data_IF_936088621975
#
_entry.id   IF_936088621975
#
_cell.length_a   1.000
_cell.length_b   1.000
_cell.length_c   1.000
_cell.angle_alpha   90.00
_cell.angle_beta   90.00
_cell.angle_gamma   90.00
#
_symmetry.space_group_name_H-M   'P 1'
#
loop_
_entity.id
_entity.type
_entity.pdbx_description
1 polymer ?
#
# COMPACT_ATOMS: atom_id res chain seq x y z
N UNK A 1 17.42 47.80 -52.96
CA UNK A 1 16.12 46.58 -52.11
C UNK A 1 16.56 46.10 -51.19
N UNK A 2 16.17 45.99 -49.76
CA UNK A 2 16.22 45.10 -49.47
C UNK A 2 14.73 45.67 -48.27
N UNK A 3 13.94 45.00 -47.88
CA UNK A 3 12.71 44.51 -47.58
C UNK A 3 12.31 45.70 -46.32
N UNK A 4 11.35 46.31 -46.47
CA UNK A 4 10.44 46.41 -44.91
C UNK A 4 9.97 45.47 -44.10
N UNK A 5 10.60 44.75 -43.07
CA UNK A 5 9.63 44.12 -41.98
C UNK A 5 9.46 45.15 -41.71
N UNK A 6 7.68 45.17 -40.81
CA UNK A 6 7.31 46.17 -39.92
C UNK A 6 7.08 45.01 -38.95
N UNK A 7 7.43 45.44 -37.37
CA UNK A 7 7.40 44.76 -36.33
C UNK A 7 5.98 45.29 -35.69
N UNK A 8 5.29 43.93 -35.89
CA UNK A 8 3.87 43.71 -35.75
C UNK A 8 3.56 42.64 -34.23
N UNK A 9 5.05 43.23 -33.39
CA UNK A 9 5.23 42.61 -32.42
C UNK A 9 5.35 43.61 -31.13
N UNK A 10 5.54 44.94 -31.01
CA UNK A 10 5.48 45.81 -29.89
C UNK A 10 4.50 47.09 -29.01
N UNK A 11 3.35 45.49 -29.13
CA UNK A 11 2.16 45.57 -28.33
C UNK A 11 2.56 44.49 -26.92
N UNK A 12 2.34 45.02 -26.08
CA UNK A 12 2.22 44.65 -24.61
C UNK A 12 2.12 43.59 -23.86
N UNK A 13 3.46 42.94 -23.98
CA UNK A 13 4.05 41.81 -23.11
C UNK A 13 4.73 42.61 -21.97
N UNK A 14 4.44 43.29 -21.00
CA UNK A 14 5.42 42.59 -19.81
C UNK A 14 5.49 41.78 -19.39
N UNK A 15 6.98 41.48 -19.04
CA UNK A 15 7.22 40.90 -18.46
C UNK A 15 6.31 40.38 -17.38
N UNK A 16 6.00 39.45 -16.67
CA UNK A 16 5.65 39.68 -14.93
C UNK A 16 6.85 38.85 -14.52
N UNK A 17 7.43 40.16 -13.58
CA UNK A 17 8.64 39.51 -12.85
C UNK A 17 8.23 38.60 -12.23
N UNK A 18 9.40 37.23 -11.66
CA UNK A 18 9.41 36.08 -11.03
C UNK A 18 9.35 36.20 -9.40
N UNK A 19 9.16 37.78 -9.05
CA UNK A 19 9.34 38.07 -7.33
C UNK A 19 7.53 38.69 -7.06
N UNK A 20 6.48 38.37 -8.07
CA UNK A 20 4.94 38.00 -7.95
C UNK A 20 5.21 36.73 -6.46
N UNK A 21 5.42 36.88 -5.38
CA UNK A 21 4.86 35.59 -5.06
C UNK A 21 3.70 35.77 -4.71
N UNK A 22 2.96 34.43 -4.95
CA UNK A 22 1.76 34.02 -5.35
C UNK A 22 0.95 34.34 -3.38
N UNK A 23 1.18 35.25 -2.38
CA UNK A 23 0.47 35.17 -1.39
C UNK A 23 -1.26 34.52 -1.79
N UNK A 24 -0.88 33.25 -1.56
CA UNK A 24 -2.25 32.59 -1.13
C UNK A 24 -2.67 32.94 -0.19
N UNK A 25 -3.73 34.08 0.32
CA UNK A 25 -4.25 34.74 1.68
C UNK A 25 -5.28 33.42 1.97
N UNK A 26 -4.64 32.11 1.85
CA UNK A 26 -4.91 30.94 2.75
C UNK A 26 -4.74 30.95 3.86
N UNK A 27 -5.75 31.75 4.90
CA UNK A 27 -5.71 31.73 6.18
C UNK A 27 -5.78 30.24 6.86
N UNK A 28 -4.51 30.30 7.58
CA UNK A 28 -3.84 29.16 8.14
C UNK A 28 -4.95 27.99 8.86
N UNK A 29 -5.89 27.38 8.00
CA UNK A 29 -7.12 25.79 8.98
C UNK A 29 -5.75 26.15 10.73
N UNK A 30 -6.85 27.21 11.60
CA UNK A 30 -6.26 26.97 12.62
C UNK A 30 -6.82 25.10 13.57
N UNK A 31 -6.37 24.36 13.00
CA UNK A 31 -5.96 22.98 13.28
C UNK A 31 -4.72 22.49 13.56
N UNK A 32 -4.32 22.55 14.84
CA UNK A 32 -3.09 22.11 15.17
C UNK A 32 -2.82 21.18 14.30
N UNK A 33 -1.18 20.93 13.67
CA UNK A 33 -1.24 19.84 12.64
C UNK A 33 -0.95 18.77 13.30
N UNK A 34 -1.51 17.71 12.83
CA UNK A 34 -2.03 16.02 12.86
C UNK A 34 -0.84 15.70 12.94
N UNK A 35 0.05 15.08 13.79
CA UNK A 35 1.32 13.88 13.47
C UNK A 35 0.70 12.84 12.78
N UNK A 36 0.64 12.91 11.35
CA UNK A 36 0.60 11.89 10.56
C UNK A 36 1.68 10.97 10.43
N UNK A 37 2.37 10.83 10.86
CA UNK A 37 3.68 10.30 11.15
C UNK A 37 3.76 8.84 11.44
N UNK A 38 3.00 8.79 12.78
CA UNK A 38 2.66 7.28 13.57
C UNK A 38 1.54 6.96 12.58
N UNK A 39 0.85 7.30 12.24
CA UNK A 39 -0.80 6.82 11.62
C UNK A 39 -0.04 6.18 9.90
N UNK A 40 1.08 6.82 9.40
CA UNK A 40 1.47 6.33 8.40
C UNK A 40 2.70 4.93 8.17
N UNK A 41 3.33 5.20 9.75
CA UNK A 41 3.68 4.21 9.88
C UNK A 41 3.40 2.82 10.34
N UNK A 42 2.62 3.00 10.94
CA UNK A 42 1.56 2.03 11.54
C UNK A 42 1.00 1.45 10.10
N UNK A 43 0.85 2.32 9.46
CA UNK A 43 -0.24 1.48 7.59
C UNK A 43 1.30 1.11 7.06
N UNK A 44 2.21 0.94 7.33
CA UNK A 44 3.07 0.91 6.25
C UNK A 44 3.87 -0.55 6.63
N UNK A 45 4.10 -0.87 7.86
CA UNK A 45 4.56 -1.74 8.70
C UNK A 45 3.03 -2.88 8.30
N UNK A 46 2.02 -2.61 8.79
CA UNK A 46 0.49 -3.43 8.26
C UNK A 46 0.78 -3.56 7.03
N UNK A 47 0.94 -2.63 6.11
CA UNK A 47 1.03 -2.97 4.27
C UNK A 47 2.20 -4.39 3.94
N UNK A 48 3.53 -4.17 4.40
CA UNK A 48 4.30 -4.87 4.82
C UNK A 48 4.06 -5.97 4.75
N UNK A 49 3.90 -6.73 6.31
CA UNK A 49 2.97 -7.37 6.42
C UNK A 49 2.26 -8.09 5.59
N UNK A 50 0.87 -7.63 5.48
CA UNK A 50 0.41 -8.29 4.67
C UNK A 50 0.55 -8.60 3.00
N UNK A 51 1.32 -8.12 2.44
CA UNK A 51 2.22 -8.20 1.41
C UNK A 51 3.03 -9.44 1.22
N UNK A 52 3.74 -9.80 2.15
CA UNK A 52 4.63 -10.95 2.33
C UNK A 52 3.62 -12.54 2.63
N UNK A 53 2.67 -12.29 3.79
CA UNK A 53 1.67 -12.79 4.25
C UNK A 53 0.56 -13.38 2.65
N UNK A 54 -0.14 -12.66 2.59
CA UNK A 54 -0.72 -12.74 1.02
C UNK A 54 -0.09 -13.45 -0.11
N UNK A 55 1.34 -13.60 -0.16
CA UNK A 55 2.11 -13.92 -1.05
C UNK A 55 2.10 -15.75 -0.68
N UNK A 56 2.51 -15.70 0.74
CA UNK A 56 2.82 -17.29 1.33
C UNK A 56 1.32 -17.64 1.21
N UNK A 57 0.74 -17.35 1.14
CA UNK A 57 -0.97 -18.04 1.73
C UNK A 57 -1.13 -18.60 0.21
N UNK A 58 -0.76 -18.09 -0.73
CA UNK A 58 -1.15 -18.00 -2.44
C UNK A 58 -0.52 -19.34 -2.49
N UNK A 59 0.72 -18.90 -2.22
CA UNK A 59 1.92 -20.63 -2.79
C UNK A 59 1.27 -21.57 -1.89
N UNK A 60 1.09 -21.55 -0.55
CA UNK A 60 0.38 -22.62 0.19
C UNK A 60 -0.40 -23.63 -0.80
N UNK A 61 -2.02 -22.62 -1.19
CA UNK A 61 -2.90 -23.14 -1.66
C UNK A 61 -2.72 -23.27 -3.14
N UNK A 62 -1.61 -23.00 -3.94
CA UNK A 62 -1.99 -23.18 -5.31
C UNK A 62 -0.58 -24.92 -5.19
N UNK A 63 -0.13 -24.66 -4.05
CA UNK A 63 0.82 -25.88 -3.77
C UNK A 63 -0.30 -27.53 -3.30
N UNK A 64 -0.98 -26.84 -2.48
CA UNK A 64 -2.18 -27.41 -1.98
C UNK A 64 -3.40 -28.50 -3.16
N UNK A 65 -3.82 -27.78 -4.14
CA UNK A 65 -4.57 -27.73 -5.16
C UNK A 65 -3.54 -28.78 -6.08
N UNK A 66 -2.48 -28.26 -6.24
CA UNK A 66 -1.65 -29.08 -7.05
C UNK A 66 -0.93 -30.35 -6.42
N UNK A 67 -0.98 -30.24 -5.15
CA UNK A 67 -0.32 -31.61 -4.39
C UNK A 67 -1.40 -33.07 -4.98
N UNK A 68 -2.43 -32.60 -4.91
CA UNK A 68 -3.55 -33.76 -5.36
C UNK A 68 -3.11 -34.18 -6.96
N UNK A 69 -2.21 -33.87 -7.32
CA UNK A 69 -2.22 -33.96 -9.07
C UNK A 69 -0.79 -34.97 -9.13
N UNK A 70 0.16 -34.60 -8.03
CA UNK A 70 1.45 -35.09 -7.94
C UNK A 70 0.99 -36.17 -6.78
N UNK A 71 0.23 -37.39 -7.12
CA UNK A 71 0.02 -38.27 -5.91
C UNK A 71 1.02 -39.27 -6.10
N UNK A 72 2.29 -39.18 -6.21
CA UNK A 72 3.38 -40.00 -6.06
C UNK A 72 4.89 -38.58 -5.58
N UNK A 73 4.64 -37.90 -4.81
CA UNK A 73 5.84 -37.16 -4.74
C UNK A 73 5.14 -36.36 -3.19
N UNK A 74 5.45 -37.18 -1.91
CA UNK A 74 4.66 -36.73 -1.00
C UNK A 74 5.57 -35.57 -0.22
N UNK A 75 6.29 -34.85 -0.57
CA UNK A 75 7.38 -33.92 -0.42
C UNK A 75 7.53 -32.58 -0.97
N UNK A 76 6.39 -31.65 -1.04
CA UNK A 76 5.90 -30.75 -1.93
C UNK A 76 6.00 -29.84 -0.76
N UNK A 77 5.56 -30.18 0.94
CA UNK A 77 6.14 -29.17 2.11
C UNK A 77 7.61 -29.51 1.57
N UNK A 78 8.42 -30.92 1.55
CA UNK A 78 9.67 -31.00 1.22
C UNK A 78 10.61 -29.87 0.66
N UNK A 79 9.81 -29.37 -0.60
CA UNK A 79 10.60 -28.65 -1.40
C UNK A 79 10.91 -27.10 -1.05
N UNK A 80 10.64 -26.47 0.12
CA UNK A 80 10.96 -25.58 1.45
C UNK A 80 12.14 -26.01 2.33
N UNK A 81 12.24 -27.30 2.78
CA UNK A 81 13.13 -27.94 3.54
C UNK A 81 14.49 -28.40 2.93
N UNK A 82 15.41 -27.21 3.15
CA UNK A 82 17.07 -28.03 2.66
C UNK A 82 17.40 -29.00 2.93
N UNK A 83 17.23 -29.93 3.29
CA UNK A 83 17.78 -31.32 3.77
C UNK A 83 17.09 -32.47 2.78
N UNK A 84 16.49 -32.23 2.07
CA UNK A 84 16.03 -33.27 0.91
C UNK A 84 16.48 -32.55 -0.29
N UNK A 85 17.85 -31.79 -0.67
CA UNK A 85 18.33 -32.06 -2.05
C UNK A 85 18.86 -33.41 -2.19
N UNK A 86 18.42 -34.22 -2.81
CA UNK A 86 18.78 -35.80 -3.35
C UNK A 86 17.50 -36.38 -4.27
N UNK A 87 17.04 -35.69 -4.74
CA UNK A 87 15.75 -36.21 -5.80
C UNK A 87 15.84 -35.21 -7.13
N UNK A 88 16.33 -36.10 -8.24
CA UNK A 88 16.03 -35.53 -9.58
C UNK A 88 15.88 -33.80 -9.52
N UNK A 89 17.16 -33.02 -9.42
CA UNK A 89 17.16 -31.52 -9.38
C UNK A 89 16.23 -30.74 -10.57
N UNK A 90 16.00 -31.35 -11.88
CA UNK A 90 15.66 -30.59 -13.25
C UNK A 90 14.44 -30.32 -12.25
N UNK A 91 13.80 -31.64 -12.18
CA UNK A 91 11.83 -32.08 -12.25
C UNK A 91 11.35 -31.01 -10.90
N UNK A 92 12.57 -30.98 -9.58
CA UNK A 92 12.05 -30.14 -8.39
C UNK A 92 11.85 -28.57 -9.09
N UNK A 93 13.06 -28.52 -9.77
CA UNK A 93 13.12 -26.96 -9.84
C UNK A 93 12.20 -26.73 -10.94
N UNK A 94 12.03 -27.32 -11.70
CA UNK A 94 10.52 -26.91 -12.94
C UNK A 94 9.26 -27.13 -11.98
N UNK A 95 9.04 -27.80 -11.53
CA UNK A 95 7.75 -27.54 -10.18
C UNK A 95 7.51 -26.58 -9.61
N UNK A 96 8.52 -25.99 -8.77
CA UNK A 96 8.92 -24.74 -7.90
C UNK A 96 8.81 -23.64 -9.15
N UNK A 97 9.65 -23.30 -10.31
CA UNK A 97 9.34 -22.60 -11.00
C UNK A 97 7.84 -22.58 -11.69
N UNK A 98 7.32 -23.62 -11.41
CA UNK A 98 5.88 -23.37 -12.04
C UNK A 98 4.99 -22.74 -10.92
N UNK A 99 4.74 -23.18 -9.84
CA UNK A 99 3.91 -22.86 -8.72
C UNK A 99 4.02 -21.40 -8.58
N UNK A 100 5.63 -20.99 -8.73
CA UNK A 100 5.97 -19.65 -8.47
C UNK A 100 5.39 -18.34 -9.25
N UNK A 101 5.73 -19.53 -10.86
CA UNK A 101 5.03 -18.25 -12.26
C UNK A 101 4.02 -17.98 -11.70
N UNK A 102 2.42 -19.30 -11.40
CA UNK A 102 1.24 -18.99 -10.87
C UNK A 102 1.12 -18.39 -9.77
N UNK A 103 1.69 -18.14 -8.68
CA UNK A 103 1.38 -17.36 -7.90
C UNK A 103 1.82 -15.75 -8.27
N UNK A 104 2.68 -15.66 -9.03
CA UNK A 104 3.09 -14.17 -9.44
C UNK A 104 1.66 -13.47 -10.36
N UNK A 105 1.02 -14.45 -11.06
CA UNK A 105 0.45 -14.44 -11.58
C UNK A 105 -1.20 -13.93 -10.98
N UNK A 106 -1.73 -14.55 -10.40
CA UNK A 106 -2.87 -14.54 -9.02
C UNK A 106 -2.21 -13.09 -8.18
N UNK A 107 -1.24 -13.27 -7.77
CA UNK A 107 -0.97 -11.66 -7.43
C UNK A 107 -0.98 -10.64 -8.03
N UNK A 108 -0.51 -10.49 -9.15
CA UNK A 108 -0.12 -9.75 -10.01
C UNK A 108 -2.04 -8.85 -10.60
N UNK A 109 -3.18 -10.46 -10.52
CA UNK A 109 -4.47 -9.92 -10.72
C UNK A 109 -4.90 -9.32 -9.58
N UNK A 110 -4.51 -9.93 -8.35
CA UNK A 110 -5.05 -9.39 -7.25
C UNK A 110 -4.76 -7.78 -6.96
N UNK A 111 -3.29 -7.69 -7.24
CA UNK A 111 -3.13 -6.17 -7.06
C UNK A 111 -3.72 -5.45 -8.12
N UNK A 112 -3.67 -5.67 -9.48
CA UNK A 112 -4.58 -5.27 -10.53
C UNK A 112 -6.14 -4.63 -9.99
N UNK A 113 -6.54 -5.65 -9.34
CA UNK A 113 -8.14 -5.69 -9.13
C UNK A 113 -8.10 -4.32 -7.45
N UNK A 114 -6.86 -4.54 -6.72
CA UNK A 114 -6.98 -2.64 -5.90
C UNK A 114 -6.74 -1.78 -6.82
N UNK A 115 -5.31 -1.76 -7.78
CA UNK A 115 -5.00 -0.72 -8.31
C UNK A 115 -5.77 0.27 -8.73
N UNK A 116 -6.69 -0.66 -10.14
CA UNK A 116 -7.62 0.16 -10.92
C UNK A 116 -9.03 0.93 -9.84
N UNK A 117 -9.33 0.65 -9.30
CA UNK A 117 -10.33 1.21 -8.41
C UNK A 117 -9.88 2.52 -7.74
N UNK A 118 -8.52 1.76 -6.78
CA UNK A 118 -8.10 3.51 -6.35
C UNK A 118 -7.47 4.64 -7.25
N UNK A 119 -7.16 4.15 -8.07
CA UNK A 119 -6.48 5.12 -8.94
C UNK A 119 -7.61 6.13 -9.68
N UNK A 120 -8.73 5.91 -9.77
CA UNK A 120 -10.08 6.69 -9.53
C UNK A 120 -9.87 7.01 -8.31
N UNK A 121 -10.11 6.84 -7.20
CA UNK A 121 -11.10 7.26 -6.37
C UNK A 121 -9.50 7.64 -5.43
N UNK A 122 -8.13 7.24 -5.30
CA UNK A 122 -7.93 8.43 -4.74
C UNK A 122 -7.75 10.05 -4.84
N UNK A 123 -7.41 10.68 -6.55
CA UNK A 123 -7.77 11.72 -6.42
C UNK A 123 -9.14 12.42 -5.75
N UNK A 124 -10.22 11.73 -6.21
CA UNK A 124 -11.38 12.26 -5.35
C UNK A 124 -11.70 12.01 -4.08
N UNK A 125 -10.69 11.38 -3.36
CA UNK A 125 -10.55 11.53 -1.64
C UNK A 125 -9.46 12.07 -1.15
N UNK A 126 -8.77 12.65 -1.81
CA UNK A 126 -7.63 13.63 -1.75
C UNK A 126 -8.07 15.19 -1.91
N UNK A 127 -8.91 15.39 -2.69
CA UNK A 127 -9.93 16.47 -3.59
C UNK A 127 -11.06 16.51 -2.19
N UNK A 128 -11.54 15.65 -1.51
CA UNK A 128 -12.02 15.74 -0.55
C UNK A 128 -11.89 16.25 0.84
N UNK A 129 -10.51 15.42 1.13
CA UNK A 129 -9.92 15.93 2.18
C UNK A 129 -9.22 17.36 2.41
N UNK A 130 -9.23 18.20 1.31
CA UNK A 130 -8.90 19.45 1.59
C UNK A 130 -10.36 19.92 1.60
N UNK A 131 -11.61 19.69 1.18
CA UNK A 131 -12.85 20.45 1.46
C UNK A 131 -12.84 19.89 2.97
N UNK A 132 -13.24 18.92 3.08
CA UNK A 132 -13.87 18.63 4.58
C UNK A 132 -12.70 17.99 5.40
N UNK A 133 -11.85 18.34 5.69
CA UNK A 133 -10.94 18.16 6.20
C UNK A 133 -10.02 16.82 6.17
N UNK A 134 -8.71 16.47 6.03
CA UNK A 134 -7.50 15.40 5.59
C UNK A 134 -8.07 14.66 7.21
N UNK A 135 -8.38 14.58 8.04
CA UNK A 135 -8.81 13.54 9.01
C UNK A 135 -9.75 12.50 8.91
N UNK A 136 -10.67 13.31 7.83
CA UNK A 136 -11.98 12.52 7.35
C UNK A 136 -11.40 11.57 6.07
N UNK A 137 -10.18 12.34 5.63
CA UNK A 137 -9.86 11.21 4.22
C UNK A 137 -9.01 10.40 5.06
N UNK A 138 -7.97 11.06 5.66
CA UNK A 138 -7.36 9.59 6.04
C UNK A 138 -7.91 8.24 6.70
N UNK A 139 -9.28 8.59 7.19
CA UNK A 139 -9.96 7.38 7.92
C UNK A 139 -10.64 5.91 7.10
N UNK A 140 -11.38 6.97 5.66
CA UNK A 140 -11.32 6.01 4.34
C UNK A 140 -10.65 4.78 4.11
N UNK A 141 -9.02 4.83 3.88
CA UNK A 141 -8.19 4.05 3.78
C UNK A 141 -7.66 3.26 4.23
N UNK A 142 -8.24 3.50 5.64
CA UNK A 142 -7.67 2.72 6.67
C UNK A 142 -8.90 2.11 7.37
N UNK A 143 -9.95 2.55 7.05
CA UNK A 143 -11.19 1.24 7.18
C UNK A 143 -11.25 0.19 5.81
N UNK A 144 -10.78 1.08 4.66
CA UNK A 144 -10.63 -0.02 3.68
C UNK A 144 -9.67 -1.09 3.92
N UNK A 145 -8.70 -0.55 4.22
CA UNK A 145 -7.39 -1.82 4.93
C UNK A 145 -7.65 -2.41 5.64
N UNK A 146 -8.84 -2.21 7.27
CA UNK A 146 -9.20 -2.86 8.36
C UNK A 146 -10.28 -3.89 7.11
N UNK A 147 -11.63 -3.62 6.97
CA UNK A 147 -12.21 -4.42 6.11
C UNK A 147 -12.07 -5.51 5.27
N UNK A 148 -10.91 -4.94 4.58
CA UNK A 148 -10.59 -5.92 3.53
C UNK A 148 -9.09 -7.27 4.47
N UNK A 149 -8.39 -6.73 5.32
CA UNK A 149 -7.96 -7.80 6.33
C UNK A 149 -8.96 -8.40 7.25
N UNK A 150 -10.04 -8.27 7.66
CA UNK A 150 -11.26 -9.20 8.13
C UNK A 150 -11.91 -9.65 6.80
N UNK A 151 -11.55 -9.57 6.15
CA UNK A 151 -12.58 -10.43 4.38
C UNK A 151 -11.38 -11.56 4.32
N UNK A 152 -9.87 -11.12 4.16
CA UNK A 152 -8.72 -11.90 4.16
C UNK A 152 -8.97 -13.40 5.15
N UNK A 153 -8.65 -12.76 6.35
CA UNK A 153 -9.42 -13.34 7.58
C UNK A 153 -10.21 -14.79 7.41
N UNK A 154 -11.55 -14.12 7.08
CA UNK A 154 -12.57 -15.08 7.06
C UNK A 154 -12.47 -15.90 5.92
N UNK A 155 -11.36 -15.69 4.56
CA UNK A 155 -11.73 -16.70 3.98
C UNK A 155 -10.38 -17.73 3.97
N UNK A 156 -9.81 -17.25 4.54
CA UNK A 156 -8.18 -18.19 5.34
C UNK A 156 -9.18 -19.42 6.34
N UNK A 157 -10.00 -18.67 7.27
CA UNK A 157 -11.16 -19.47 8.32
C UNK A 157 -11.59 -20.92 7.55
N UNK A 158 -12.56 -19.97 6.38
CA UNK A 158 -13.41 -21.01 5.30
C UNK A 158 -12.62 -21.54 4.63
N UNK A 159 -11.76 -21.75 4.17
CA UNK A 159 -10.58 -22.36 2.87
C UNK A 159 -11.16 -22.44 1.95
N UNK A 160 -12.13 -20.96 1.89
CA UNK A 160 -12.76 -20.56 0.42
C UNK A 160 -11.64 -20.81 -0.87
N UNK A 161 -12.79 -21.07 -1.87
CA UNK A 161 -11.43 -20.93 -3.53
C UNK A 161 -10.30 -19.45 -3.66
N UNK A 162 -9.77 -19.43 -4.30
CA UNK A 162 -9.21 -18.22 -4.71
C UNK A 162 -9.67 -17.00 -5.17
N UNK A 163 -10.63 -17.46 -6.06
CA UNK A 163 -11.13 -16.24 -6.65
C UNK A 163 -12.82 -15.14 -5.54
N UNK A 164 -12.31 -15.68 -4.49
CA UNK A 164 -13.21 -15.28 -3.12
C UNK A 164 -11.97 -13.58 -2.77
N UNK A 165 -10.85 -14.19 -3.12
CA UNK A 165 -9.92 -12.86 -2.69
C UNK A 165 -9.85 -12.01 -3.57
N UNK A 166 -10.23 -11.96 -4.37
CA UNK A 166 -10.61 -10.74 -6.02
C UNK A 166 -11.73 -9.32 -4.58
N UNK A 167 -12.60 -10.05 -4.10
CA UNK A 167 -13.73 -9.42 -3.88
C UNK A 167 -13.28 -8.43 -2.25
N UNK A 168 -12.10 -8.50 -1.37
CA UNK A 168 -11.43 -7.68 -0.63
C UNK A 168 -10.67 -6.59 -1.00
N UNK A 169 -9.82 -6.92 -1.97
CA UNK A 169 -9.06 -6.03 -3.36
C UNK A 169 -9.88 -5.34 -3.68
N UNK A 170 -10.90 -5.61 -4.78
CA UNK A 170 -11.89 -4.28 -4.80
C UNK A 170 -12.20 -3.54 -4.21
N UNK A 171 -12.55 -4.42 -2.96
CA UNK A 171 -13.43 -3.04 -1.73
C UNK A 171 -12.01 -1.84 -1.32
N UNK A 172 -11.12 -2.83 -1.32
CA UNK A 172 -9.94 -2.11 -0.74
C UNK A 172 -9.43 -0.78 -1.66
N UNK A 173 -9.56 -0.74 -2.52
CA UNK A 173 -9.38 -0.25 -3.49
C UNK A 173 -10.52 0.78 -3.94
N UNK A 174 -12.05 0.47 -3.90
CA UNK A 174 -12.74 1.40 -4.14
C UNK A 174 -13.00 2.22 -2.97
N UNK A 175 -12.25 2.49 -1.71
CA UNK A 175 -12.45 3.09 -0.61
C UNK A 175 -10.67 3.92 -0.68
N UNK A 176 -9.78 3.98 -1.81
CA UNK A 176 -8.41 4.28 -1.77
C UNK A 176 -7.69 3.80 -2.01
N UNK A 177 -7.48 2.86 -1.42
CA UNK A 177 -6.05 1.45 -1.14
C UNK A 177 -5.01 2.38 -0.42
N UNK A 178 -3.73 2.16 -0.95
CA UNK A 178 -2.69 2.12 -0.81
C UNK A 178 -2.29 3.83 -1.09
N UNK A 179 -2.35 3.67 -2.90
CA UNK A 179 -2.45 5.27 -3.40
C UNK A 179 -2.58 6.43 -2.90
N UNK A 180 -4.45 6.17 -2.44
CA UNK A 180 -4.88 7.09 -1.78
C UNK A 180 -4.36 8.02 -0.45
N UNK A 181 -3.81 7.38 -0.01
CA UNK A 181 -3.03 7.31 1.54
C UNK A 181 -1.83 8.16 1.22
N UNK A 182 -0.93 7.65 0.57
CA UNK A 182 0.17 8.41 0.25
C UNK A 182 -0.07 9.47 -0.40
N UNK A 183 -1.34 9.73 -1.03
CA UNK A 183 -1.17 11.40 -1.57
C UNK A 183 -1.97 11.95 -0.84
N UNK A 184 -3.02 11.57 0.07
CA UNK A 184 -3.41 12.41 1.64
C UNK A 184 -2.18 13.03 2.27
N UNK A 185 -1.53 11.74 2.14
CA UNK A 185 0.03 12.15 3.27
C UNK A 185 0.95 13.39 2.93
N UNK A 186 1.19 12.73 1.57
CA UNK A 186 2.28 14.21 0.68
C UNK A 186 1.76 15.45 0.76
N UNK A 187 0.21 15.56 0.55
CA UNK A 187 -0.75 17.05 -0.25
C UNK A 187 -0.75 17.54 1.60
N UNK A 188 -0.70 16.91 2.61
CA UNK A 188 -0.66 17.06 4.03
C UNK A 188 0.93 17.86 4.17
N UNK A 189 2.12 17.33 4.20
CA UNK A 189 3.31 17.58 4.14
C UNK A 189 3.56 18.54 3.46
N UNK A 190 2.65 18.75 2.09
CA UNK A 190 3.35 19.54 1.51
C UNK A 190 2.55 21.07 1.58
N UNK A 191 1.37 21.45 2.25
CA UNK A 191 0.94 22.16 2.63
C UNK A 191 1.40 22.83 3.74
N UNK A 192 2.31 22.70 5.06
CA UNK A 192 2.22 23.28 6.26
C UNK A 192 3.22 23.82 6.78
N UNK A 193 4.49 23.87 6.17
CA UNK A 193 5.56 24.60 7.08
C UNK A 193 6.37 25.22 5.52
N UNK A 194 7.22 25.64 5.90
CA UNK A 194 8.54 26.08 5.01
C UNK A 194 9.44 25.42 3.97
N UNK A 195 10.02 25.97 2.93
CA UNK A 195 10.43 24.94 2.20
C UNK A 195 10.80 23.91 2.90
N UNK A 196 12.35 24.35 3.45
CA UNK A 196 13.69 23.51 3.75
C UNK A 196 12.82 22.68 5.26
N UNK A 197 11.80 22.58 6.09
CA UNK A 197 11.37 22.02 7.39
C UNK A 197 10.61 21.10 6.33
N UNK A 198 10.08 20.96 5.49
CA UNK A 198 8.73 20.52 4.68
C UNK A 198 9.77 19.68 3.96
N UNK A 199 10.47 19.46 3.15
CA UNK A 199 11.48 18.28 2.64
C UNK A 199 12.10 17.58 4.07
N UNK A 200 12.65 18.13 4.78
CA UNK A 200 13.04 17.64 5.74
C UNK A 200 12.15 16.23 6.55
N UNK A 201 10.55 16.95 6.48
CA UNK A 201 9.72 15.86 6.82
C UNK A 201 9.45 14.98 6.38
N UNK A 202 8.93 15.52 4.58
CA UNK A 202 8.96 14.22 3.55
C UNK A 202 10.15 13.19 3.76
N UNK A 203 11.43 13.65 3.73
CA UNK A 203 12.20 12.50 4.11
C UNK A 203 12.30 11.63 4.96
N UNK A 204 11.95 12.48 6.53
CA UNK A 204 12.06 11.50 7.83
C UNK A 204 10.86 10.29 7.77
N UNK A 205 9.62 10.87 7.07
CA UNK A 205 8.29 9.86 7.23
C UNK A 205 8.75 8.86 6.00
N UNK A 206 9.42 8.93 5.02
CA UNK A 206 9.88 7.92 4.29
C UNK A 206 10.88 7.24 4.40
N UNK A 207 11.42 7.45 4.79
CA UNK A 207 12.73 6.67 5.63
C UNK A 207 12.23 6.19 6.68
N UNK A 208 11.24 6.52 7.77
CA UNK A 208 10.67 5.54 8.82
C UNK A 208 9.76 4.48 8.19
N UNK A 209 9.23 5.04 7.32
CA UNK A 209 7.64 4.50 6.54
C UNK A 209 8.43 2.95 6.13
N UNK A 210 9.91 3.20 5.26
CA UNK A 210 10.68 2.05 4.07
C UNK A 210 11.13 1.35 5.01
N UNK A 211 12.03 2.01 6.13
CA UNK A 211 12.56 1.12 6.92
C UNK A 211 11.90 0.02 7.99
N UNK A 212 10.47 0.98 8.37
CA UNK A 212 9.34 -0.06 9.12
C UNK A 212 8.95 -1.22 7.85
N UNK A 213 8.77 -0.90 7.31
CA UNK A 213 8.16 -1.83 5.65
C UNK A 213 9.75 -3.45 5.94
N UNK A 214 11.11 -2.48 5.50
CA UNK A 214 12.15 -3.36 5.43
C UNK A 214 12.21 -4.62 6.63
N UNK A 215 12.47 -3.89 7.66
CA UNK A 215 12.46 -4.85 8.55
C UNK A 215 11.21 -5.85 9.19
N UNK A 216 10.30 -5.31 8.51
CA UNK A 216 8.88 -6.12 8.81
C UNK A 216 9.08 -7.17 7.77
N UNK A 217 9.39 -7.06 6.49
CA UNK A 217 9.63 -8.29 5.73
C UNK A 217 10.67 -9.18 5.97
N UNK A 218 11.75 -9.02 6.49
CA UNK A 218 13.00 -9.87 7.01
C UNK A 218 12.33 -10.48 8.51
N UNK A 219 11.74 -10.09 9.15
CA UNK A 219 11.07 -10.46 10.70
C UNK A 219 9.98 -11.13 10.73
N UNK A 220 9.09 -10.62 9.29
CA UNK A 220 8.19 -11.94 9.29
C UNK A 220 8.31 -13.15 8.56
N UNK A 221 9.25 -13.16 7.63
CA UNK A 221 9.69 -14.52 7.16
C UNK A 221 10.45 -14.89 8.11
N UNK A 222 10.85 -15.02 9.05
CA UNK A 222 11.54 -15.46 10.92
C UNK A 222 10.35 -16.18 11.12
N UNK A 223 9.25 -15.26 11.47
CA UNK A 223 8.07 -15.81 12.31
C UNK A 223 6.82 -16.87 12.15
N UNK A 224 6.81 -16.51 10.25
CA UNK A 224 6.18 -17.52 9.33
C UNK A 224 7.01 -19.09 9.46
N UNK A 225 8.04 -19.02 9.12
CA UNK A 225 9.12 -20.15 9.44
C UNK A 225 9.00 -21.19 11.01
N UNK A 226 8.86 -20.11 11.88
CA UNK A 226 8.65 -20.67 13.37
C UNK A 226 7.30 -20.86 13.95
N UNK A 227 6.18 -20.31 13.00
CA UNK A 227 4.86 -20.14 13.47
C UNK A 227 3.76 -20.68 12.54
N UNK A 228 2.80 -20.84 12.68
CA UNK A 228 1.49 -20.80 11.42
C UNK A 228 1.26 -19.13 10.63
N UNK A 229 0.71 -19.61 9.71
CA UNK A 229 -0.18 -17.86 9.39
C UNK A 229 -0.98 -17.23 9.67
N UNK A 230 -1.30 -17.31 11.06
CA UNK A 230 -2.62 -16.87 11.78
C UNK A 230 -2.15 -15.80 12.44
N UNK A 231 -1.46 -16.04 13.30
CA UNK A 231 -0.63 -14.71 14.23
C UNK A 231 -0.50 -13.66 13.59
N UNK A 232 0.35 -13.32 12.40
CA UNK A 232 0.59 -12.30 11.87
C UNK A 232 -0.34 -11.44 11.26
N UNK A 233 -2.08 -12.39 10.52
CA UNK A 233 -2.79 -11.62 10.48
C UNK A 233 -3.44 -11.27 11.49
N UNK A 234 -3.49 -11.84 12.40
CA UNK A 234 -4.23 -11.09 13.90
C UNK A 234 -3.64 -9.75 14.11
N UNK A 235 -2.32 -9.57 14.13
CA UNK A 235 -1.14 -9.03 14.15
C UNK A 235 -1.65 -7.28 13.60
N UNK A 236 -1.86 -7.80 12.03
CA UNK A 236 -2.22 -6.58 11.34
C UNK A 236 -3.76 -6.44 11.60
N UNK A 237 -4.68 -6.84 11.75
CA UNK A 237 -5.74 -6.56 11.95
C UNK A 237 -5.93 -5.15 13.42
N UNK A 238 -4.85 -5.90 14.31
CA UNK A 238 -4.82 -4.91 15.48
C UNK A 238 -4.37 -3.76 15.67
N UNK A 239 -3.16 -4.37 14.63
CA UNK A 239 -2.60 -2.71 14.21
C UNK A 239 -3.43 -1.66 13.60
N UNK A 240 -4.38 -2.11 12.21
CA UNK A 240 -4.97 -1.68 11.81
C UNK A 240 -6.40 -0.62 12.64
N UNK A 241 -6.88 -1.63 13.68
CA UNK A 241 -7.62 -1.26 14.68
C UNK A 241 -7.10 -0.02 15.61
N UNK A 242 -6.28 -0.25 15.77
CA UNK A 242 -5.19 0.68 16.32
C UNK A 242 -4.83 1.83 15.80
N UNK A 243 -5.09 2.50 14.57
CA UNK A 243 -4.67 3.25 13.44
C UNK A 243 -5.87 3.93 13.35
N UNK A 244 -7.30 3.00 13.45
CA UNK A 244 -8.28 3.74 13.23
C UNK A 244 -8.96 4.78 14.28
N UNK A 245 -8.95 3.84 15.63
CA UNK A 245 -9.00 4.18 17.09
C UNK A 245 -8.42 5.76 17.47
N UNK A 246 -6.88 5.48 16.81
CA UNK A 246 -5.37 6.68 17.14
C UNK A 246 -6.43 7.74 16.36
N UNK A 247 -6.77 7.49 14.92
CA UNK A 247 -7.20 8.78 14.18
C UNK A 247 -8.23 9.11 14.75
N UNK A 248 -9.30 8.36 15.16
CA UNK A 248 -10.59 8.72 15.80
C UNK A 248 -10.73 9.58 17.54
N UNK A 249 -9.93 8.88 17.98
CA UNK A 249 -9.79 9.72 19.30
C UNK A 249 -8.63 10.53 19.25
N UNK A 250 -7.79 11.19 18.29
CA UNK A 250 -7.15 12.73 18.21
C UNK A 250 -8.58 13.48 17.44
N UNK A 251 -9.14 13.00 16.72
CA UNK A 251 -10.83 13.52 15.98
C UNK A 251 -11.62 14.58 16.98
N UNK A 252 -11.56 14.05 18.40
CA UNK A 252 -12.11 14.23 19.48
C UNK A 252 -11.96 15.95 20.24
N UNK A 253 -10.41 16.15 20.02
CA UNK A 253 -9.73 17.43 20.46
C UNK A 253 -9.33 17.84 19.79
#
# INVERSE_FOLDING_TARGET
MPVKVSNVFDDGFEWISSDEEYEDDVTPDETPPVSIEPIVFTFFISYSILGVIRAEYVVHKIAYDHGDIYEGQSDILGIFNYETCQSNISATADLHNHVQMQTAYWLLGLNVAEMLPSLIVAPIIASWGKMFGVKAALLIPNIGYLVSSMTWLATIYCNTSLYFLIVPQILQGTLGGFPALMSLCNSFLADNRTNVDRTIRLVILGVISELGAGLTQVGIGYWISNTSFLPPYWCVFGAMVFNVFYIYFRSTR
#
